data_IF_269868208765
#
_entry.id   IF_269868208765
#
_cell.length_a   1.000
_cell.length_b   1.000
_cell.length_c   1.000
_cell.angle_alpha   90.00
_cell.angle_beta   90.00
_cell.angle_gamma   90.00
#
_symmetry.space_group_name_H-M   'P 1'
#
loop_
_entity.id
_entity.type
_entity.pdbx_description
1 polymer ?
#
# COMPACT_ATOMS: atom_id res chain seq x y z
N UNK A 1 20.75 -4.28 23.36
CA UNK A 1 19.45 -4.40 22.27
C UNK A 1 19.18 -5.37 21.97
N UNK A 2 17.92 -6.62 22.43
CA UNK A 2 18.06 -8.08 21.18
C UNK A 2 17.27 -7.19 19.58
N UNK A 3 17.57 -7.04 18.94
CA UNK A 3 16.80 -6.86 17.38
C UNK A 3 15.44 -7.27 17.42
N UNK A 4 14.57 -5.84 17.40
CA UNK A 4 12.63 -6.26 17.16
C UNK A 4 12.42 -7.61 16.53
N UNK A 5 11.67 -8.27 16.97
CA UNK A 5 11.38 -9.05 15.96
C UNK A 5 10.42 -8.30 14.58
N UNK A 6 10.14 -9.40 13.40
CA UNK A 6 9.74 -8.71 12.65
C UNK A 6 8.55 -7.87 12.64
N UNK A 7 7.38 -7.94 13.33
CA UNK A 7 5.85 -7.93 13.82
C UNK A 7 6.31 -6.65 14.44
N UNK A 8 7.44 -6.47 15.75
CA UNK A 8 6.98 -4.98 16.45
C UNK A 8 7.89 -3.79 15.73
N UNK A 9 8.89 -4.51 14.67
CA UNK A 9 9.43 -3.30 13.82
C UNK A 9 8.11 -3.18 12.76
N UNK A 10 7.51 -3.39 12.48
CA UNK A 10 6.48 -3.52 11.50
C UNK A 10 5.17 -2.72 12.64
N UNK A 11 4.69 -2.61 13.37
CA UNK A 11 3.63 -2.02 14.22
C UNK A 11 4.32 -0.81 14.64
N UNK A 12 5.53 -0.74 14.89
CA UNK A 12 6.27 0.54 15.33
C UNK A 12 6.43 1.39 14.11
N UNK A 13 6.64 0.92 12.38
CA UNK A 13 6.50 1.80 11.49
C UNK A 13 5.11 2.20 11.20
N UNK A 14 4.09 1.26 11.10
CA UNK A 14 2.92 1.88 10.72
C UNK A 14 2.25 2.87 11.73
N UNK A 15 2.77 2.59 13.29
CA UNK A 15 2.26 3.66 14.07
C UNK A 15 2.65 4.85 13.73
N UNK A 16 4.55 5.33 13.69
CA UNK A 16 5.26 6.01 13.52
C UNK A 16 4.46 7.04 12.48
N UNK A 17 4.61 6.05 11.20
CA UNK A 17 4.22 6.66 9.72
C UNK A 17 3.05 7.40 9.82
N UNK A 18 2.25 7.06 10.32
CA UNK A 18 0.74 7.48 10.67
C UNK A 18 0.22 8.91 11.71
N UNK A 19 1.31 8.60 12.66
CA UNK A 19 1.87 9.93 13.93
C UNK A 19 2.21 11.09 12.59
N UNK A 20 2.94 10.73 11.74
CA UNK A 20 4.16 11.76 11.09
C UNK A 20 2.86 12.43 9.78
N UNK A 21 2.56 11.59 9.41
CA UNK A 21 1.04 12.08 8.30
C UNK A 21 0.26 12.75 9.40
N UNK A 22 -0.44 12.05 10.41
CA UNK A 22 -1.31 13.48 10.79
C UNK A 22 -0.69 14.35 11.08
N UNK A 23 0.69 14.77 11.85
CA UNK A 23 1.40 16.04 12.17
C UNK A 23 1.21 16.78 11.12
N UNK A 24 1.38 16.50 10.38
CA UNK A 24 1.92 17.54 8.96
C UNK A 24 0.71 18.04 7.88
N UNK A 25 -0.51 17.06 7.99
CA UNK A 25 -1.59 16.47 7.16
C UNK A 25 -2.44 18.59 7.03
N UNK A 26 -2.10 19.07 7.70
CA UNK A 26 -2.94 20.63 7.24
C UNK A 26 -2.23 21.31 6.77
N UNK A 27 -0.70 20.81 6.45
CA UNK A 27 -0.07 21.74 5.86
C UNK A 27 0.51 20.71 4.80
N UNK A 28 0.07 19.66 4.48
CA UNK A 28 0.14 18.81 2.91
C UNK A 28 -0.57 19.72 1.94
N UNK A 29 0.24 19.75 0.79
CA UNK A 29 -0.50 20.33 -0.67
C UNK A 29 -1.73 19.24 -1.60
N UNK A 30 -2.07 20.09 -2.12
CA UNK A 30 -3.34 18.81 -2.64
C UNK A 30 -2.89 17.79 -3.36
N UNK A 31 -1.59 17.74 -4.04
CA UNK A 31 -0.90 16.17 -4.33
C UNK A 31 -0.74 15.67 -3.28
N UNK A 32 0.09 15.89 -2.05
CA UNK A 32 0.43 15.06 -1.52
C UNK A 32 -0.45 14.39 -0.65
N UNK A 33 -2.08 15.21 -0.35
CA UNK A 33 -3.14 15.03 0.08
C UNK A 33 -3.60 13.13 -0.68
N UNK A 34 -3.86 14.24 -2.10
CA UNK A 34 -4.29 12.49 -2.93
C UNK A 34 -3.50 11.42 -2.74
N UNK A 35 -2.25 11.68 -3.28
CA UNK A 35 -1.32 10.63 -3.18
C UNK A 35 -1.02 10.12 -1.94
N UNK A 36 -1.32 10.44 -0.47
CA UNK A 36 -1.54 9.73 0.50
C UNK A 36 -2.87 8.92 0.52
N UNK A 37 -3.97 9.48 -0.07
CA UNK A 37 -5.04 8.41 -0.47
C UNK A 37 -4.72 7.47 -1.13
N UNK A 38 -4.02 7.61 -2.27
CA UNK A 38 -4.18 6.93 -3.31
C UNK A 38 -2.80 5.67 -3.43
N UNK A 39 -2.03 6.24 -2.40
CA UNK A 39 -1.03 4.95 -1.70
C UNK A 39 -1.81 3.95 -0.77
N UNK A 40 -2.24 4.47 0.39
CA UNK A 40 -3.00 3.80 1.35
C UNK A 40 -4.17 3.06 0.83
N UNK A 41 -5.29 3.14 -0.05
CA UNK A 41 -6.15 2.95 -1.17
C UNK A 41 -6.01 1.33 -1.77
N UNK A 42 -4.27 1.67 -2.09
CA UNK A 42 -3.97 0.37 -3.12
C UNK A 42 -3.35 -0.70 -2.14
N UNK A 43 -3.17 -0.93 -0.83
CA UNK A 43 -3.29 -1.64 -0.36
C UNK A 43 -4.40 -2.49 -0.05
N UNK A 44 -5.57 -1.37 0.25
CA UNK A 44 -7.19 -2.12 0.04
C UNK A 44 -7.50 -2.84 -0.55
N UNK A 45 -8.12 -3.94 0.12
CA UNK A 45 -9.20 -5.30 -1.01
C UNK A 45 -9.98 -4.46 -1.54
N UNK A 46 -10.98 -4.73 -3.02
CA UNK A 46 -11.71 -4.01 -3.41
C UNK A 46 -13.10 -3.38 -2.11
N UNK A 47 -13.85 -4.28 -1.76
CA UNK A 47 -14.21 -4.49 -0.40
C UNK A 47 -14.02 -3.00 0.41
N UNK A 48 -13.07 -3.14 0.99
CA UNK A 48 -12.16 -1.84 2.22
C UNK A 48 -12.54 -0.78 1.36
N UNK A 49 -11.47 -0.43 0.20
CA UNK A 49 -12.03 0.76 -0.62
C UNK A 49 -12.99 1.15 -0.73
N UNK A 50 -14.15 0.50 -0.69
CA UNK A 50 -15.44 0.90 -0.87
C UNK A 50 -16.25 1.32 0.12
N UNK A 51 -16.03 0.29 1.30
CA UNK A 51 -15.96 0.90 2.29
C UNK A 51 -15.68 2.50 3.26
N UNK A 52 -14.07 2.49 3.14
CA UNK A 52 -13.12 3.43 3.66
C UNK A 52 -12.93 4.92 2.79
N UNK A 53 -13.10 4.70 1.27
CA UNK A 53 -13.05 5.90 0.49
C UNK A 53 -14.25 6.39 0.42
N UNK A 54 -15.46 5.80 0.37
CA UNK A 54 -17.05 6.09 0.30
C UNK A 54 -17.28 6.77 -0.63
N UNK A 55 -17.30 8.63 -0.92
CA UNK A 55 -17.79 9.62 -1.12
C UNK A 55 -16.57 10.23 -1.95
N UNK A 56 -15.21 9.91 -1.42
CA UNK A 56 -14.09 10.49 -2.04
C UNK A 56 -14.26 10.58 -3.77
N UNK A 57 -13.05 11.84 -3.80
CA UNK A 57 -13.28 11.94 -5.31
C UNK A 57 -11.80 12.90 -5.84
N UNK A 58 -10.82 12.45 -6.36
CA UNK A 58 -9.93 12.75 -7.04
C UNK A 58 -9.81 14.85 -7.02
N UNK A 59 -11.39 14.71 -7.33
CA UNK A 59 -11.89 16.65 -7.91
C UNK A 59 -11.99 17.38 -6.60
N UNK A 60 -12.03 16.69 -5.29
CA UNK A 60 -12.32 17.65 -4.01
C UNK A 60 -11.36 18.32 -3.66
N UNK A 61 -11.59 19.43 -2.94
CA UNK A 61 -10.58 20.43 -2.89
C UNK A 61 -10.07 20.61 -1.96
N UNK A 62 -8.48 21.04 -1.32
CA UNK A 62 -7.83 20.87 -0.39
C UNK A 62 -8.48 21.02 0.72
N UNK A 63 -9.47 21.87 1.09
CA UNK A 63 -9.95 21.72 2.10
C UNK A 63 -10.97 20.44 2.61
N UNK A 64 -11.78 19.93 1.87
CA UNK A 64 -12.23 18.90 1.54
C UNK A 64 -11.27 17.94 1.69
N UNK A 65 -10.22 17.84 1.34
CA UNK A 65 -9.36 16.20 1.46
C UNK A 65 -8.66 16.55 2.92
N UNK A 66 -8.58 17.74 3.61
CA UNK A 66 -7.60 18.16 4.63
C UNK A 66 -8.93 17.56 5.62
N UNK A 67 -10.30 17.85 5.60
CA UNK A 67 -11.03 17.51 6.50
C UNK A 67 -11.22 15.39 6.83
N UNK A 68 -11.05 14.95 5.20
CA UNK A 68 -11.39 13.68 4.96
C UNK A 68 -10.02 12.83 4.96
N UNK A 69 -8.95 12.89 4.88
CA UNK A 69 -7.68 12.55 5.18
C UNK A 69 -7.27 12.03 6.51
N UNK A 70 -7.38 13.19 7.80
CA UNK A 70 -7.25 12.60 8.73
C UNK A 70 -7.79 11.13 9.34
N UNK A 71 -9.19 11.02 9.14
CA UNK A 71 -9.85 10.16 9.30
C UNK A 71 -9.58 8.90 8.83
N UNK A 72 -9.39 8.86 7.24
CA UNK A 72 -9.15 7.95 6.31
C UNK A 72 -7.12 6.98 7.08
N UNK A 73 -6.63 8.19 7.26
CA UNK A 73 -5.17 7.58 7.34
C UNK A 73 -5.43 6.87 8.93
N UNK A 74 -6.76 7.43 10.00
CA UNK A 74 -6.54 6.43 11.11
C UNK A 74 -7.36 5.19 10.94
N UNK A 75 -7.86 4.98 10.03
CA UNK A 75 -8.83 3.53 9.40
C UNK A 75 -8.56 3.03 9.13
N UNK A 76 -7.52 3.75 8.16
CA UNK A 76 -6.30 2.84 7.50
C UNK A 76 -5.18 1.65 8.04
N UNK A 77 -4.48 2.90 9.00
CA UNK A 77 -4.13 2.25 9.94
C UNK A 77 -4.42 1.01 10.98
N UNK A 78 -5.56 1.33 11.50
CA UNK A 78 -6.16 0.25 12.68
C UNK A 78 -6.44 -0.97 11.71
N UNK A 79 -6.45 -1.16 10.13
CA UNK A 79 -6.52 -2.27 9.19
C UNK A 79 -5.42 -2.48 9.29
N UNK A 80 -4.22 -1.86 8.94
CA UNK A 80 -3.07 -2.47 8.81
C UNK A 80 -1.86 -2.85 9.86
N UNK A 81 -2.79 -2.57 10.99
CA UNK A 81 -2.38 -3.33 12.28
C UNK A 81 -3.44 -4.71 12.63
N UNK A 82 -4.59 -4.61 12.02
CA UNK A 82 -5.51 -5.70 12.11
C UNK A 82 -4.80 -6.74 11.20
N UNK A 83 -4.46 -6.58 9.75
CA UNK A 83 -3.34 -7.29 8.77
C UNK A 83 -2.14 -7.92 9.78
N UNK A 84 -1.48 -6.99 10.06
CA UNK A 84 0.10 -7.67 10.80
C UNK A 84 -0.56 -8.28 11.99
N UNK A 85 -1.64 -8.27 12.67
CA UNK A 85 -1.71 -8.91 13.76
C UNK A 85 -2.08 -10.47 13.29
N UNK A 86 -2.99 -10.60 12.35
CA UNK A 86 -3.39 -11.74 12.15
C UNK A 86 -2.29 -12.61 11.01
N UNK A 87 -0.99 -11.85 11.03
CA UNK A 87 0.55 -12.25 10.65
C UNK A 87 1.82 -13.12 11.77
N UNK A 88 1.22 -12.34 12.86
CA UNK A 88 1.88 -12.37 13.90
C UNK A 88 2.60 -14.04 14.01
N UNK A 89 2.21 -14.87 13.85
CA UNK A 89 2.11 -16.38 14.17
C UNK A 89 3.07 -16.63 12.88
N UNK A 90 3.44 -16.09 11.52
CA UNK A 90 3.79 -16.44 9.82
C UNK A 90 5.58 -16.06 10.16
N UNK A 91 6.20 -16.73 9.66
CA UNK A 91 7.99 -16.34 9.59
C UNK A 91 8.26 -15.16 8.35
N UNK A 92 6.96 -15.24 7.92
CA UNK A 92 6.80 -13.44 6.77
C UNK A 92 8.00 -14.12 5.66
N UNK A 93 7.70 -15.96 5.22
CA UNK A 93 8.79 -16.08 4.11
C UNK A 93 8.09 -16.71 2.75
N UNK A 94 6.80 -16.36 2.75
CA UNK A 94 5.87 -16.71 1.81
C UNK A 94 4.65 -15.34 1.50
N UNK A 95 4.79 -15.18 0.20
CA UNK A 95 3.69 -14.09 -0.29
C UNK A 95 2.14 -14.49 1.04
N UNK A 96 1.84 -15.21 1.10
CA UNK A 96 0.70 -15.27 2.17
C UNK A 96 0.92 -14.77 3.41
N UNK A 97 2.04 -14.98 4.05
CA UNK A 97 2.86 -14.69 5.46
C UNK A 97 2.72 -13.50 5.67
N UNK A 98 3.04 -12.65 4.48
CA UNK A 98 3.58 -10.75 4.34
C UNK A 98 2.33 -10.49 4.39
N UNK A 99 2.10 -8.83 5.04
CA UNK A 99 1.01 -7.82 4.73
C UNK A 99 1.14 -7.18 3.80
N UNK A 100 0.04 -6.25 3.63
CA UNK A 100 -0.25 -5.46 2.33
C UNK A 100 0.96 -4.77 2.38
N UNK A 101 1.49 -4.27 3.50
CA UNK A 101 2.13 -2.95 3.68
C UNK A 101 3.49 -3.44 3.32
N UNK A 102 4.04 -5.11 3.74
CA UNK A 102 5.26 -5.93 3.42
C UNK A 102 5.38 -5.91 1.63
N UNK A 103 4.05 -6.29 1.00
CA UNK A 103 4.29 -6.07 -0.08
C UNK A 103 4.34 -4.56 -0.96
N UNK A 104 3.54 -3.94 -0.31
CA UNK A 104 3.86 -2.61 -1.31
C UNK A 104 5.12 -2.23 -0.88
N UNK A 105 5.91 -2.61 -0.50
CA UNK A 105 7.58 -2.45 0.02
C UNK A 105 8.54 -3.28 -0.60
N UNK A 106 8.10 -3.83 -0.76
CA UNK A 106 8.58 -4.82 -1.59
C UNK A 106 8.84 -5.16 -3.27
N UNK A 107 10.29 -4.88 -3.90
CA UNK A 107 10.80 -4.75 -5.05
C UNK A 107 9.85 -5.82 -6.00
N UNK A 108 9.36 -5.54 -7.54
CA UNK A 108 8.94 -6.53 -8.49
C UNK A 108 9.97 -7.82 -8.69
N UNK A 109 10.74 -7.47 -8.43
CA UNK A 109 12.02 -8.45 -9.06
C UNK A 109 11.78 -10.04 -7.44
N UNK A 110 11.76 -9.01 -6.25
CA UNK A 110 11.41 -9.96 -5.22
C UNK A 110 10.09 -10.90 -5.38
N UNK A 111 9.02 -10.16 -5.43
CA UNK A 111 7.70 -10.83 -5.48
C UNK A 111 7.36 -11.52 -6.44
N UNK A 112 8.15 -11.61 -7.98
CA UNK A 112 7.61 -12.38 -8.83
C UNK A 112 8.68 -13.61 -8.89
N UNK A 113 10.23 -13.51 -8.31
CA UNK A 113 10.48 -14.38 -7.87
C UNK A 113 9.94 -15.32 -6.87
N UNK A 114 9.45 -15.09 -5.46
CA UNK A 114 8.36 -15.61 -4.97
C UNK A 114 7.37 -16.45 -5.66
N UNK A 115 6.45 -15.86 -5.96
CA UNK A 115 5.37 -15.90 -7.39
C UNK A 115 5.61 -17.03 -7.93
N UNK A 116 6.71 -17.03 -8.63
CA UNK A 116 6.74 -18.30 -9.43
C UNK A 116 7.47 -19.79 -8.62
N UNK A 117 7.58 -19.19 -7.34
CA UNK A 117 7.57 -20.63 -6.43
C UNK A 117 6.55 -20.75 -5.88
N UNK A 118 5.18 -19.91 -5.78
CA UNK A 118 3.93 -19.99 -4.89
C UNK A 118 2.77 -19.64 -6.06
N UNK A 119 2.55 -19.98 -6.83
CA UNK A 119 1.80 -19.12 -8.11
C UNK A 119 0.06 -18.88 -7.35
N UNK A 120 -0.48 -19.45 -6.07
CA UNK A 120 -1.43 -19.47 -5.50
C UNK A 120 -0.97 -18.59 -4.30
N UNK A 121 0.58 -17.65 -4.20
CA UNK A 121 0.74 -17.43 -2.48
C UNK A 121 -0.12 -15.37 -2.50
N UNK A 122 -0.82 -14.99 -3.71
CA UNK A 122 -1.15 -13.74 -3.87
C UNK A 122 -3.13 -14.13 -4.37
N UNK A 123 -3.64 -13.36 -3.75
CA UNK A 123 -5.11 -12.99 -3.43
C UNK A 123 -4.98 -12.49 -5.53
N UNK A 124 -6.19 -12.42 -6.29
CA UNK A 124 -6.33 -12.35 -7.40
C UNK A 124 -6.13 -10.87 -7.43
N UNK A 125 -7.11 -10.07 -6.44
CA UNK A 125 -6.47 -8.41 -6.39
C UNK A 125 -5.04 -7.99 -6.03
N UNK A 126 -4.64 -8.98 -5.14
CA UNK A 126 -2.38 -8.65 -5.07
C UNK A 126 -2.28 -8.63 -6.59
N UNK A 127 -2.55 -9.81 -7.25
CA UNK A 127 -1.87 -10.00 -8.70
C UNK A 127 -2.01 -8.75 -9.76
N UNK A 128 -3.42 -8.85 -9.15
CA UNK A 128 -3.49 -7.41 -10.75
C UNK A 128 -3.02 -6.30 -10.26
N UNK A 129 -2.91 -5.78 -9.02
CA UNK A 129 -1.72 -4.92 -8.87
C UNK A 129 0.04 -5.02 -9.39
N UNK A 130 0.42 -6.08 -9.12
CA UNK A 130 1.72 -6.58 -9.28
C UNK A 130 1.56 -6.62 -11.00
N UNK A 131 0.57 -7.30 -11.83
CA UNK A 131 0.65 -7.31 -13.07
C UNK A 131 0.40 -5.96 -13.99
N UNK A 132 -0.33 -4.91 -13.11
CA UNK A 132 -0.31 -3.71 -13.64
C UNK A 132 1.01 -2.65 -13.48
N UNK A 133 1.79 -3.13 -12.33
CA UNK A 133 3.12 -2.28 -11.92
C UNK A 133 4.03 -3.18 -12.98
N UNK A 134 3.88 -4.17 -13.56
CA UNK A 134 4.92 -5.07 -14.31
C UNK A 134 4.75 -4.19 -15.69
N UNK A 135 3.51 -3.83 -16.26
CA UNK A 135 3.22 -3.24 -17.15
C UNK A 135 4.05 -2.09 -17.23
N UNK A 136 4.21 -1.05 -16.19
CA UNK A 136 4.77 0.13 -16.06
C UNK A 136 5.87 0.00 -16.04
N UNK A 137 6.81 -1.40 -15.80
CA UNK A 137 8.15 -1.28 -15.91
C UNK A 137 9.22 -1.18 -16.73
N UNK A 138 9.28 -0.25 -17.19
CA UNK A 138 10.18 0.07 -18.60
C UNK A 138 11.49 -0.28 -18.45
N UNK A 139 12.10 -0.81 -17.23
CA UNK A 139 13.71 -0.98 -17.28
C UNK A 139 13.92 -2.21 -15.86
N UNK A 140 15.03 -2.80 -16.64
CA UNK A 140 15.24 -3.79 -15.46
C UNK A 140 16.00 -2.67 -13.85
N UNK A 141 16.13 -1.80 -13.77
CA UNK A 141 16.70 -1.09 -12.47
C UNK A 141 15.66 -0.52 -11.65
N UNK A 142 14.63 -0.75 -12.51
CA UNK A 142 12.87 -0.63 -12.00
C UNK A 142 12.44 -1.50 -11.55
N UNK A 143 12.83 -2.87 -12.19
CA UNK A 143 12.13 -3.91 -12.06
C UNK A 143 12.86 -4.25 -10.01
N UNK A 144 14.23 -4.03 -10.20
CA UNK A 144 14.84 -4.15 -8.58
C UNK A 144 14.61 -2.98 -7.92
N UNK A 145 14.17 -2.23 -8.36
CA UNK A 145 13.51 -0.49 -7.45
C UNK A 145 12.43 -0.72 -6.36
N UNK A 146 12.31 -1.27 -4.83
CA UNK A 146 11.54 -0.88 -4.10
C UNK A 146 10.35 0.61 -4.26
N UNK A 147 11.03 1.56 -4.75
CA UNK A 147 10.36 2.93 -4.52
C UNK A 147 9.61 2.96 -6.42
N UNK A 148 9.15 2.11 -7.35
CA UNK A 148 8.25 1.95 -7.97
C UNK A 148 7.06 1.55 -7.48
N UNK A 149 6.63 0.53 -6.59
CA UNK A 149 5.27 0.39 -6.37
C UNK A 149 4.48 1.50 -5.35
N UNK A 150 5.56 2.43 -5.07
CA UNK A 150 4.67 3.93 -4.44
C UNK A 150 4.51 5.14 -6.05
N UNK A 151 5.79 4.97 -6.84
CA UNK A 151 5.97 5.87 -7.51
C UNK A 151 4.17 5.65 -8.52
N UNK A 152 3.80 4.05 -9.10
CA UNK A 152 3.00 3.74 -9.69
C UNK A 152 2.25 4.34 -9.59
N UNK A 153 1.22 4.61 -8.38
CA UNK A 153 0.22 5.41 -7.79
C UNK A 153 -0.33 6.46 -8.33
N UNK A 154 0.92 7.20 -8.71
CA UNK A 154 0.57 8.51 -8.82
C UNK A 154 0.31 9.13 -10.95
N UNK A 155 0.95 7.38 -11.47
CA UNK A 155 0.07 7.91 -12.78
C UNK A 155 -1.32 7.31 -13.08
N UNK A 156 -1.99 8.04 -13.72
CA UNK A 156 -3.39 7.14 -13.93
C UNK A 156 -3.39 6.25 -14.82
N UNK A 157 -2.58 6.00 -15.34
CA UNK A 157 -2.17 4.94 -16.69
C UNK A 157 -2.42 3.76 -15.34
N UNK A 158 -1.77 3.66 -14.21
CA UNK A 158 -1.25 2.50 -13.54
C UNK A 158 -3.40 1.72 -13.37
N UNK A 159 -3.97 3.35 -12.66
CA UNK A 159 -5.07 2.71 -12.09
C UNK A 159 -5.99 1.76 -13.43
N UNK A 160 -5.97 2.66 -14.39
CA UNK A 160 -6.44 2.28 -15.38
C UNK A 160 -6.62 0.92 -16.10
N UNK A 161 -5.08 0.44 -15.84
CA UNK A 161 -4.99 -0.99 -16.08
C UNK A 161 -4.58 -2.63 -15.27
N UNK A 162 -4.82 -1.42 -14.20
CA UNK A 162 -5.22 -2.41 -12.65
C UNK A 162 -6.40 -2.66 -12.69
N UNK A 163 -7.61 -1.93 -13.16
CA UNK A 163 -9.08 -2.20 -13.03
C UNK A 163 -9.45 -2.71 -14.78
N UNK A 164 -8.77 -2.89 -15.38
CA UNK A 164 -8.83 -4.01 -17.06
C UNK A 164 -8.00 -4.97 -16.79
N UNK A 165 -7.99 -5.72 -15.82
CA UNK A 165 -7.05 -6.75 -15.37
C UNK A 165 -8.03 -7.44 -14.26
#
# INVERSE_FOLDING_TARGET
>A
MEPLTRIESQRRFIQQRAKELLDRVDRMDDEELRWTVRMFADCLSPEQRMAHLGAYSEYWTVDQLRQFVPTFIQEYTDLALEDLKAKEGTQGTRLADLTEEELQSMSLAEKWYLLARDPGGLRPDQLRRELARLFMCKSYDLFHDTGLSEAAVEFPAYHRVREAL
#
